data_IF_558031200824
#
_entry.id   IF_558031200824
#
_cell.length_a   1.000
_cell.length_b   1.000
_cell.length_c   1.000
_cell.angle_alpha   90.00
_cell.angle_beta   90.00
_cell.angle_gamma   90.00
#
_symmetry.space_group_name_H-M   'P 1'
#
loop_
_entity.id
_entity.type
_entity.pdbx_description
1 polymer ?
#
# COMPACT_ATOMS: atom_id res chain seq x y z
N UNK A 1 1.20 17.51 -10.41
CA UNK A 1 0.21 17.40 -10.18
C UNK A 1 0.40 17.29 -8.42
N UNK A 2 -0.18 18.46 -7.52
CA UNK A 2 -0.83 18.99 -6.25
C UNK A 2 -1.55 18.05 -5.75
N UNK A 3 -1.20 16.86 -4.21
CA UNK A 3 -1.99 16.61 -3.68
C UNK A 3 -2.37 17.03 -1.82
N UNK A 4 -3.93 17.41 -1.41
CA UNK A 4 -3.80 18.32 -0.27
C UNK A 4 -4.35 16.83 0.54
N UNK A 5 -3.60 16.88 1.14
CA UNK A 5 -4.12 15.68 2.74
C UNK A 5 -4.40 16.50 3.65
N UNK A 6 -5.94 16.52 3.44
CA UNK A 6 -7.10 17.11 4.26
C UNK A 6 -7.52 16.28 6.17
N UNK A 7 -7.31 15.15 5.72
CA UNK A 7 -7.32 14.03 6.92
C UNK A 7 -6.21 13.41 6.40
N UNK A 8 -5.66 12.24 8.08
CA UNK A 8 -4.50 11.31 7.45
C UNK A 8 -4.90 10.32 9.02
N UNK A 9 -5.10 8.96 8.15
CA UNK A 9 -5.38 8.26 9.53
C UNK A 9 -5.30 6.80 8.48
N UNK A 10 -4.61 7.09 7.60
CA UNK A 10 -3.88 5.76 7.11
C UNK A 10 -3.13 6.12 5.84
N UNK A 11 -3.03 5.40 4.51
CA UNK A 11 -1.76 5.93 3.37
C UNK A 11 -2.24 7.10 2.77
N UNK A 12 -1.94 8.27 3.37
CA UNK A 12 -2.06 9.32 1.94
C UNK A 12 -0.88 9.13 1.41
N UNK A 13 -0.45 8.48 0.83
CA UNK A 13 0.30 8.35 -0.27
C UNK A 13 0.11 7.45 -0.71
N UNK A 14 -1.06 6.14 -0.89
CA UNK A 14 -1.66 5.46 -1.37
C UNK A 14 -2.98 6.00 -2.18
N UNK A 15 -3.45 6.84 -1.34
CA UNK A 15 -4.17 8.00 -1.59
C UNK A 15 -4.36 8.92 -2.53
N UNK A 16 -3.22 9.46 -2.23
CA UNK A 16 -2.49 10.51 -3.33
C UNK A 16 -2.08 9.99 -4.77
N UNK A 17 -1.84 8.44 -4.55
CA UNK A 17 -2.06 8.19 -6.18
C UNK A 17 -3.32 7.79 -6.74
N UNK A 18 -4.56 7.41 -5.93
CA UNK A 18 -5.41 7.46 -6.62
C UNK A 18 -6.41 8.60 -6.90
N UNK A 19 -5.86 9.57 -5.94
CA UNK A 19 -6.29 11.10 -6.12
C UNK A 19 -5.41 11.68 -7.61
N UNK A 20 -4.58 11.64 -7.31
CA UNK A 20 -3.58 11.95 -8.93
C UNK A 20 -4.09 11.01 -10.43
N UNK A 21 -3.91 10.07 -9.97
CA UNK A 21 -4.93 9.26 -11.76
C UNK A 21 -6.25 9.86 -11.73
N UNK A 22 -7.55 9.88 -10.68
CA UNK A 22 -8.47 10.93 -11.66
C UNK A 22 -8.54 12.21 -11.78
N UNK A 23 -7.48 12.89 -11.52
CA UNK A 23 -7.53 14.15 -11.27
C UNK A 23 -6.66 14.43 -12.98
N UNK A 24 -5.83 13.56 -13.05
CA UNK A 24 -5.11 13.29 -14.49
C UNK A 24 -6.01 12.80 -15.26
N UNK A 25 -7.05 12.35 -15.60
CA UNK A 25 -8.30 11.48 -16.03
C UNK A 25 -8.98 12.94 -16.10
N UNK A 26 -9.94 13.35 -15.19
CA UNK A 26 -10.23 14.45 -15.23
C UNK A 26 -9.88 15.82 -16.26
N UNK A 27 -8.51 16.42 -15.63
CA UNK A 27 -7.66 17.08 -16.92
C UNK A 27 -7.78 16.41 -18.34
N UNK A 28 -8.11 15.27 -18.34
CA UNK A 28 -7.99 15.61 -19.75
C UNK A 28 -6.43 14.82 -20.21
N UNK A 29 -5.80 14.15 -19.52
CA UNK A 29 -4.42 13.94 -19.83
C UNK A 29 -4.41 12.57 -20.38
N UNK A 30 -3.60 12.25 -21.33
CA UNK A 30 -3.42 10.99 -21.67
C UNK A 30 -3.07 9.99 -21.48
N UNK A 31 -3.20 9.74 -20.13
CA UNK A 31 -2.33 8.62 -18.88
C UNK A 31 -2.88 6.93 -19.80
N UNK A 32 -1.57 6.59 -20.10
CA UNK A 32 -1.22 4.96 -20.51
C UNK A 32 -2.69 3.63 -19.54
N UNK A 33 -2.64 3.82 -18.35
CA UNK A 33 -3.59 3.17 -17.90
C UNK A 33 -3.68 3.69 -16.13
N UNK A 34 -4.99 3.74 -15.68
CA UNK A 34 -4.87 4.09 -14.42
C UNK A 34 -4.14 3.51 -13.08
N UNK A 35 -3.79 4.32 -12.29
CA UNK A 35 -2.85 3.73 -11.34
C UNK A 35 -3.92 3.94 -9.87
N UNK A 36 -3.85 2.39 -9.19
CA UNK A 36 -4.10 2.74 -7.70
C UNK A 36 -3.02 2.41 -6.88
N UNK A 37 -3.28 2.81 -5.20
CA UNK A 37 -2.32 1.89 -4.68
C UNK A 37 -3.02 1.83 -3.30
N UNK A 38 -2.10 0.65 -2.05
CA UNK A 38 -2.73 0.14 -0.99
C UNK A 38 -1.50 0.16 -0.17
N UNK A 39 -1.66 0.25 1.18
CA UNK A 39 -0.79 -0.27 2.59
C UNK A 39 -1.24 -1.57 2.66
N UNK A 40 -0.16 -2.36 3.18
CA UNK A 40 -0.57 -3.41 3.41
C UNK A 40 0.77 -3.60 4.96
N UNK A 41 -0.30 -3.99 6.08
CA UNK A 41 0.63 -4.21 7.00
C UNK A 41 0.81 -5.60 7.51
N UNK A 42 1.76 -5.65 8.44
CA UNK A 42 2.35 -7.56 9.24
C UNK A 42 2.08 -7.23 10.94
N UNK A 43 1.24 -8.27 11.04
CA UNK A 43 1.23 -8.58 12.76
C UNK A 43 1.90 -9.91 12.94
N UNK A 44 3.30 -9.89 13.74
CA UNK A 44 3.66 -11.20 13.93
C UNK A 44 3.37 -11.84 15.62
N UNK A 45 3.16 -12.92 15.60
CA UNK A 45 2.90 -13.48 17.10
C UNK A 45 4.00 -13.76 17.61
N UNK A 46 4.00 -14.63 18.94
CA UNK A 46 4.59 -15.09 19.51
C UNK A 46 5.59 -16.18 19.19
N UNK A 47 4.66 -17.21 18.25
CA UNK A 47 5.07 -18.44 17.40
C UNK A 47 5.15 -18.49 16.19
N UNK A 48 5.52 -17.32 15.84
CA UNK A 48 6.12 -17.26 14.44
C UNK A 48 4.73 -17.52 13.43
N UNK A 49 3.64 -17.30 13.83
CA UNK A 49 2.36 -17.14 13.07
C UNK A 49 2.35 -15.17 12.78
N UNK A 50 1.74 -15.17 11.93
CA UNK A 50 1.45 -13.98 11.49
C UNK A 50 0.79 -13.54 10.59
N UNK A 51 -0.56 -12.52 10.41
CA UNK A 51 -1.18 -12.06 9.80
C UNK A 51 -0.89 -10.83 9.23
N UNK A 52 -1.35 -10.47 7.94
CA UNK A 52 -1.76 -9.20 6.78
C UNK A 52 -2.60 -8.73 7.03
N UNK A 53 -2.75 -7.35 7.41
CA UNK A 53 -3.50 -6.39 7.21
C UNK A 53 -3.86 -5.70 5.86
N UNK A 54 -5.00 -5.33 5.59
CA UNK A 54 -5.15 -4.66 4.08
C UNK A 54 -5.63 -3.15 4.71
N UNK A 55 -4.74 -2.05 4.06
CA UNK A 55 -5.23 -1.11 4.28
C UNK A 55 -5.53 -0.45 5.51
N UNK A 56 -4.44 -0.39 6.32
CA UNK A 56 -4.19 -0.42 7.62
C UNK A 56 -4.10 1.44 8.01
N UNK A 57 -4.62 1.45 9.07
CA UNK A 57 -4.43 2.36 9.73
C UNK A 57 -3.29 3.44 10.44
N UNK A 58 -3.14 4.08 10.96
CA UNK A 58 -1.84 4.76 11.37
C UNK A 58 -1.61 4.00 12.68
N UNK A 59 -2.76 4.00 13.69
CA UNK A 59 -2.29 2.63 14.54
C UNK A 59 -1.89 1.43 14.83
N UNK A 60 -2.45 0.80 13.27
CA UNK A 60 -1.85 -0.68 12.90
C UNK A 60 -0.77 -0.73 12.08
N UNK A 61 -0.36 0.63 11.65
CA UNK A 61 1.46 0.52 11.15
C UNK A 61 1.90 0.82 12.23
N UNK A 62 1.81 1.72 13.18
CA UNK A 62 2.66 1.96 14.07
C UNK A 62 3.01 0.80 15.24
N UNK A 63 1.87 -0.02 15.55
CA UNK A 63 2.13 -1.58 15.99
C UNK A 63 2.17 -2.43 15.47
N UNK A 64 2.85 -2.77 14.11
CA UNK A 64 2.74 -3.50 13.32
C UNK A 64 4.09 -3.68 12.71
N UNK A 65 4.41 -4.79 12.30
CA UNK A 65 6.18 -5.34 12.19
C UNK A 65 6.69 -4.99 10.31
N UNK A 66 5.74 -4.31 9.81
CA UNK A 66 5.85 -4.18 7.98
C UNK A 66 4.97 -3.21 8.15
N UNK A 67 5.45 -2.29 6.86
CA UNK A 67 4.12 -1.12 5.74
C UNK A 67 4.70 -1.61 4.44
N UNK A 68 3.83 -2.23 4.13
CA UNK A 68 4.07 -2.83 2.55
C UNK A 68 3.29 -1.80 1.81
N UNK A 69 3.54 -0.93 1.02
CA UNK A 69 3.00 -0.07 -0.04
C UNK A 69 3.42 -0.50 -1.58
N UNK A 70 2.25 -0.59 -1.86
CA UNK A 70 1.95 -1.30 -3.13
C UNK A 70 0.97 -0.29 -4.32
N UNK A 71 2.19 0.11 -5.69
CA UNK A 71 1.07 0.92 -6.60
C UNK A 71 0.95 0.14 -7.87
N UNK A 72 0.30 0.27 -8.79
CA UNK A 72 -0.21 -0.15 -10.03
C UNK A 72 -1.31 -0.64 -10.88
N UNK A 73 -1.48 -0.77 -12.07
CA UNK A 73 -2.67 -1.16 -12.73
C UNK A 73 -2.75 -2.54 -12.75
N UNK A 74 -3.92 -2.81 -13.45
CA UNK A 74 -4.52 -3.95 -13.73
C UNK A 74 -3.58 -4.88 -14.16
N UNK A 75 -2.20 -4.75 -14.91
CA UNK A 75 -1.54 -5.40 -15.96
C UNK A 75 -0.37 -5.96 -14.84
N UNK A 76 0.18 -5.00 -13.87
CA UNK A 76 1.10 -5.06 -13.12
C UNK A 76 1.48 -3.52 -11.80
N UNK A 77 2.70 -3.75 -11.07
CA UNK A 77 3.41 -2.64 -10.02
C UNK A 77 3.83 -1.84 -10.95
N UNK A 78 3.81 -0.19 -10.24
CA UNK A 78 4.36 0.66 -10.96
C UNK A 78 5.49 1.04 -9.69
N UNK A 79 5.08 0.82 -8.67
CA UNK A 79 5.76 1.20 -7.37
C UNK A 79 5.72 0.06 -5.98
N UNK A 80 6.71 -0.06 -5.17
CA UNK A 80 6.80 -0.56 -3.84
C UNK A 80 7.47 0.16 -3.03
N UNK A 81 6.97 0.30 -1.77
CA UNK A 81 7.58 0.81 -0.68
C UNK A 81 7.86 -0.18 0.24
N UNK A 82 8.66 -0.58 1.16
CA UNK A 82 8.25 -1.55 2.01
C UNK A 82 9.53 -0.76 3.24
N UNK A 83 9.01 -0.87 4.44
CA UNK A 83 9.63 -0.27 5.64
C UNK A 83 9.38 -1.89 6.49
N UNK A 84 10.44 -2.26 7.38
CA UNK A 84 10.45 -3.41 8.26
C UNK A 84 10.66 -3.14 9.51
N UNK A 85 10.13 -3.15 10.34
CA UNK A 85 10.12 -3.21 12.14
C UNK A 85 10.84 -4.19 12.98
N UNK A 86 10.81 -5.51 12.34
CA UNK A 86 11.83 -6.57 12.40
C UNK A 86 12.70 -7.01 11.59
N UNK A 87 13.37 -7.68 12.64
CA UNK A 87 15.01 -8.05 11.86
C UNK A 87 15.27 -8.86 10.51
N UNK A 88 13.94 -9.72 10.47
CA UNK A 88 13.67 -9.95 8.82
C UNK A 88 12.30 -10.44 8.37
N UNK A 89 11.74 -10.64 7.59
CA UNK A 89 10.43 -11.51 6.98
C UNK A 89 10.74 -12.17 6.06
N UNK A 90 10.09 -13.34 5.65
CA UNK A 90 10.32 -14.43 5.09
C UNK A 90 9.27 -13.96 3.50
N UNK A 91 9.81 -14.89 2.71
CA UNK A 91 9.46 -14.29 0.92
C UNK A 91 7.87 -15.10 0.91
N UNK A 92 7.57 -15.49 1.71
CA UNK A 92 5.85 -16.45 1.79
C UNK A 92 5.69 -15.14 2.53
N UNK A 93 5.66 -14.52 3.42
CA UNK A 93 5.10 -13.12 3.66
C UNK A 93 5.03 -11.59 2.33
N UNK A 94 5.80 -11.86 1.87
CA UNK A 94 6.19 -10.77 1.04
C UNK A 94 5.23 -11.14 -0.19
N UNK A 95 5.09 -12.47 -0.42
CA UNK A 95 4.27 -13.29 -1.80
C UNK A 95 2.57 -12.83 -1.18
N UNK A 96 2.56 -12.86 -0.18
CA UNK A 96 0.84 -13.00 0.42
C UNK A 96 0.58 -11.83 0.93
N UNK A 97 1.84 -10.60 1.01
CA UNK A 97 1.22 -9.07 1.10
C UNK A 97 1.17 -8.59 -0.27
N UNK A 98 1.86 -8.86 -0.97
CA UNK A 98 1.64 -8.89 -2.61
C UNK A 98 0.40 -9.27 -3.55
N UNK A 99 -0.15 -10.68 -3.30
CA UNK A 99 -1.42 -11.04 -3.27
C UNK A 99 -2.37 -10.21 -2.85
N UNK A 100 -2.62 -10.28 -1.32
CA UNK A 100 -3.47 -9.48 -0.62
C UNK A 100 -3.61 -8.12 -1.16
N UNK A 101 -2.44 -7.01 -1.42
CA UNK A 101 -2.11 -6.04 -2.32
C UNK A 101 -2.58 -5.52 -3.42
N UNK A 102 -2.58 -6.83 -4.39
CA UNK A 102 -3.47 -6.93 -5.55
C UNK A 102 -4.80 -7.24 -5.65
N UNK A 103 -5.14 -7.57 -4.65
CA UNK A 103 -6.85 -7.57 -4.83
C UNK A 103 -7.54 -6.45 -4.39
N UNK A 104 -6.96 -5.83 -3.52
CA UNK A 104 -7.52 -4.94 -2.94
C UNK A 104 -7.58 -3.40 -3.76
#
# INVERSE_FOLDING_TARGET
>A
IVCEALSSNGSTSMGSVCAGTLALMDAGVPITSPVAGISVGLITGEDGEYVTLTDIQGLEDHVGDMDFKVAGTSEGVTAIQLDIKVNSISFDVIKDALSQAKEA
#
